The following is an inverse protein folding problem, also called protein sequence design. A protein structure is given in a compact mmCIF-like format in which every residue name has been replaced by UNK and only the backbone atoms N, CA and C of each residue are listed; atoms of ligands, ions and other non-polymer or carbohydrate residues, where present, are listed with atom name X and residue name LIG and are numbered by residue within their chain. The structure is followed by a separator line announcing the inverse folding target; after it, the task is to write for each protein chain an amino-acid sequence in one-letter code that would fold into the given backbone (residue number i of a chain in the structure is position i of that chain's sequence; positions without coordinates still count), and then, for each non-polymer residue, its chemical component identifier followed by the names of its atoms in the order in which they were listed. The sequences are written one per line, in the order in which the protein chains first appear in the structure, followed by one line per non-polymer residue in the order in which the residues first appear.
data_IF_095138946231
#
_entry.id   IF_095138946231
#
_cell.length_a   1.000
_cell.length_b   1.000
_cell.length_c   1.000
_cell.angle_alpha   90.00
_cell.angle_beta   90.00
_cell.angle_gamma   90.00
#
_symmetry.space_group_name_H-M   'P 1'
#
loop_
_entity.id
_entity.type
_entity.pdbx_description
1 polymer ?
#
# COMPACT_ATOMS: atom_id res chain seq x y z
N UNK A 1 -34.74 -44.89 -7.90
CA UNK A 1 -33.89 -44.59 -9.08
C UNK A 1 -34.37 -43.09 -9.41
N UNK A 2 -33.05 -42.20 -9.31
CA UNK A 2 -33.44 -40.94 -9.79
C UNK A 2 -32.17 -40.57 -10.38
N UNK A 3 -32.13 -40.27 -11.64
CA UNK A 3 -31.67 -40.29 -13.11
C UNK A 3 -30.47 -39.14 -13.03
N UNK A 4 -29.22 -39.48 -12.88
CA UNK A 4 -28.26 -37.91 -13.13
C UNK A 4 -28.23 -37.37 -14.27
N UNK A 5 -28.62 -36.39 -14.70
CA UNK A 5 -28.27 -35.43 -16.03
C UNK A 5 -26.86 -35.07 -15.74
N UNK A 6 -26.13 -35.76 -16.84
CA UNK A 6 -24.49 -35.66 -17.39
C UNK A 6 -24.77 -34.03 -18.62
N UNK A 7 -24.51 -32.73 -17.99
CA UNK A 7 -24.18 -31.93 -18.58
C UNK A 7 -22.56 -32.12 -19.31
N UNK A 8 -22.72 -32.20 -20.59
CA UNK A 8 -21.63 -31.97 -21.58
C UNK A 8 -21.77 -31.04 -22.21
N UNK A 9 -20.55 -30.24 -21.44
CA UNK A 9 -20.37 -28.92 -22.12
C UNK A 9 -19.47 -29.06 -23.52
N UNK A 10 -19.74 -29.18 -24.85
CA UNK A 10 -19.10 -29.27 -26.11
C UNK A 10 -18.04 -28.02 -26.15
N UNK A 11 -17.06 -28.14 -26.10
CA UNK A 11 -16.18 -26.67 -26.29
C UNK A 11 -16.11 -26.78 -27.55
N UNK A 12 -16.73 -25.81 -28.23
CA UNK A 12 -16.40 -25.83 -30.13
C UNK A 12 -15.19 -24.99 -30.14
N UNK A 13 -14.07 -25.37 -31.10
CA UNK A 13 -12.99 -24.67 -31.17
C UNK A 13 -13.43 -24.49 -33.02
N UNK A 14 -12.91 -22.90 -32.70
CA UNK A 14 -12.81 -22.29 -34.13
C UNK A 14 -11.11 -22.26 -34.85
N UNK A 15 -11.27 -22.63 -36.22
CA UNK A 15 -9.96 -23.03 -37.13
C UNK A 15 -10.05 -21.85 -38.26
N UNK A 16 -8.82 -21.19 -38.25
CA UNK A 16 -8.84 -20.48 -39.37
C UNK A 16 -8.33 -21.37 -40.68
N UNK A 17 -7.73 -20.98 -41.42
CA UNK A 17 -7.80 -21.41 -42.95
C UNK A 17 -6.27 -21.97 -43.10
N UNK A 18 -5.55 -21.83 -41.99
CA UNK A 18 -4.20 -22.42 -41.88
C UNK A 18 -3.85 -23.46 -40.79
N UNK A 19 -5.22 -23.92 -40.25
CA UNK A 19 -5.65 -25.15 -39.30
C UNK A 19 -4.44 -24.74 -38.02
N UNK A 20 -3.97 -23.64 -37.46
CA UNK A 20 -3.34 -23.43 -36.46
C UNK A 20 -4.35 -23.33 -35.34
N UNK A 21 -4.47 -23.89 -34.33
CA UNK A 21 -5.07 -23.60 -32.85
C UNK A 21 -4.58 -22.82 -32.03
N UNK A 22 -5.00 -21.48 -32.03
CA UNK A 22 -4.85 -20.99 -30.75
C UNK A 22 -5.55 -21.02 -29.78
N UNK A 23 -5.27 -21.48 -28.55
CA UNK A 23 -6.09 -21.72 -27.34
C UNK A 23 -5.82 -20.09 -26.76
N UNK A 24 -6.59 -19.01 -26.79
CA UNK A 24 -6.93 -17.91 -26.51
C UNK A 24 -6.69 -17.98 -24.59
N UNK A 25 -6.28 -19.21 -23.93
CA UNK A 25 -6.70 -19.09 -22.62
C UNK A 25 -5.46 -18.70 -22.15
N UNK A 26 -5.32 -17.39 -21.53
CA UNK A 26 -3.81 -16.81 -20.86
C UNK A 26 -3.75 -17.35 -19.71
N UNK A 27 -2.81 -18.22 -19.97
CA UNK A 27 -2.25 -19.18 -18.42
C UNK A 27 -2.45 -18.15 -16.99
N UNK A 28 -3.50 -18.74 -16.07
CA UNK A 28 -3.25 -18.04 -15.28
C UNK A 28 -2.41 -17.44 -14.53
N UNK A 29 -2.80 -16.09 -13.95
CA UNK A 29 -1.43 -15.28 -13.28
C UNK A 29 -0.95 -16.26 -12.22
N UNK A 30 0.22 -16.28 -12.08
CA UNK A 30 1.04 -17.94 -11.35
C UNK A 30 0.28 -17.42 -9.55
N UNK A 31 0.10 -18.83 -9.30
CA UNK A 31 -0.34 -19.24 -7.91
C UNK A 31 1.13 -18.30 -6.88
N UNK A 32 0.59 -17.12 -5.92
CA UNK A 32 1.70 -16.89 -5.26
C UNK A 32 1.72 -18.00 -3.93
N UNK A 33 2.80 -18.51 -4.02
CA UNK A 33 3.73 -19.24 -3.00
C UNK A 33 3.28 -19.27 -1.93
N UNK A 34 2.29 -19.91 -0.91
CA UNK A 34 1.94 -19.83 0.26
C UNK A 34 2.83 -20.27 1.19
N UNK A 35 4.35 -19.67 1.34
CA UNK A 35 5.07 -19.47 2.42
C UNK A 35 4.32 -19.17 3.59
N UNK A 36 4.78 -19.84 4.81
CA UNK A 36 3.83 -19.08 6.00
C UNK A 36 5.03 -17.64 6.07
N UNK A 37 3.84 -16.65 6.35
CA UNK A 37 4.25 -15.56 6.21
C UNK A 37 5.36 -16.19 7.65
N UNK A 38 6.77 -14.96 7.41
CA UNK A 38 7.49 -15.41 8.84
C UNK A 38 7.50 -14.08 9.85
N UNK A 39 7.49 -14.63 10.93
CA UNK A 39 6.79 -13.85 12.39
C UNK A 39 8.35 -13.07 12.95
N UNK A 40 8.87 -11.83 12.83
CA UNK A 40 9.91 -11.53 13.45
C UNK A 40 9.67 -10.15 13.42
N UNK A 41 10.35 -9.57 14.62
CA UNK A 41 10.45 -8.22 14.34
C UNK A 41 11.20 -7.19 13.45
N UNK A 42 10.21 -5.93 12.87
CA UNK A 42 11.00 -5.05 11.59
C UNK A 42 10.77 -3.71 12.70
N UNK A 43 11.91 -3.05 11.54
CA UNK A 43 11.69 -1.10 12.29
C UNK A 43 12.10 -0.46 11.20
N UNK A 44 11.05 0.08 10.42
CA UNK A 44 11.53 1.17 9.54
C UNK A 44 11.01 2.77 9.39
N UNK A 45 11.60 3.72 8.98
CA UNK A 45 11.17 5.08 8.78
C UNK A 45 10.51 5.39 7.33
N UNK A 46 9.34 5.72 7.62
CA UNK A 46 8.14 6.48 6.35
C UNK A 46 8.74 7.79 6.51
N UNK A 47 8.45 8.82 5.27
CA UNK A 47 8.54 10.20 5.00
C UNK A 47 7.27 10.74 4.26
N UNK A 48 6.85 11.55 4.30
CA UNK A 48 5.51 12.02 3.69
C UNK A 48 5.90 14.03 3.59
N UNK A 49 6.17 14.91 3.00
CA UNK A 49 6.19 15.92 2.96
C UNK A 49 7.25 16.40 4.01
N UNK A 50 6.68 16.78 5.02
CA UNK A 50 7.94 17.38 6.51
C UNK A 50 7.32 15.97 7.86
N UNK A 51 6.46 15.36 7.26
CA UNK A 51 6.40 14.17 8.41
C UNK A 51 7.51 13.28 8.24
N UNK A 52 7.96 12.88 9.37
CA UNK A 52 8.84 11.56 9.75
C UNK A 52 7.83 10.22 10.46
N UNK A 53 7.91 8.94 10.41
CA UNK A 53 7.35 8.28 11.05
C UNK A 53 8.51 6.99 11.28
N UNK A 54 9.19 7.07 12.52
CA UNK A 54 9.64 5.67 12.80
C UNK A 54 9.29 4.67 13.88
N UNK A 55 8.69 3.45 12.78
CA UNK A 55 7.86 2.64 13.29
C UNK A 55 8.77 1.15 13.47
N UNK A 56 8.15 0.69 14.48
CA UNK A 56 8.71 -0.78 14.55
C UNK A 56 7.27 -1.79 15.23
N UNK A 57 7.57 -2.68 14.13
CA UNK A 57 6.51 -3.70 14.13
C UNK A 57 6.92 -4.72 15.26
N UNK A 58 5.84 -5.46 15.96
CA UNK A 58 6.15 -6.56 16.91
C UNK A 58 5.62 -7.68 16.48
N UNK A 59 5.21 -8.84 16.63
CA UNK A 59 4.69 -9.64 16.65
C UNK A 59 3.54 -9.77 17.70
N UNK A 60 2.57 -10.02 17.50
CA UNK A 60 1.33 -9.10 18.66
C UNK A 60 -0.03 -9.74 17.98
N UNK A 61 -1.32 -8.78 18.59
CA UNK A 61 -2.23 -8.53 18.91
C UNK A 61 -3.28 -7.56 17.43
N UNK A 62 -2.29 -6.70 16.95
CA UNK A 62 -3.03 -6.01 16.05
C UNK A 62 -2.84 -4.26 16.74
N UNK A 63 -2.34 -4.51 18.14
CA UNK A 63 -2.20 -2.99 18.92
C UNK A 63 -1.30 -1.91 17.81
N UNK A 64 -2.04 -0.58 18.00
CA UNK A 64 -1.87 0.44 17.21
C UNK A 64 -1.60 1.44 18.25
N UNK A 65 0.09 1.45 19.03
CA UNK A 65 -0.04 2.99 19.37
C UNK A 65 0.94 3.92 18.85
N UNK A 66 0.89 5.43 18.47
CA UNK A 66 1.23 6.29 17.96
C UNK A 66 1.82 7.59 18.95
N UNK A 67 3.21 7.81 19.38
CA UNK A 67 3.24 8.74 20.40
C UNK A 67 2.58 8.63 21.78
N UNK A 68 2.63 7.52 22.10
CA UNK A 68 1.79 6.80 23.28
C UNK A 68 0.51 6.88 23.57
N UNK A 69 -0.59 7.22 22.28
CA UNK A 69 -2.33 7.85 22.12
C UNK A 69 -2.73 5.98 21.25
N UNK A 70 -3.51 5.62 21.18
CA UNK A 70 -4.04 5.00 20.48
C UNK A 70 -4.13 5.29 18.93
N UNK A 71 -4.38 4.78 18.11
CA UNK A 71 -4.87 5.36 16.68
C UNK A 71 -5.77 5.89 16.21
N UNK A 72 -7.28 5.86 16.87
CA UNK A 72 -8.53 6.36 16.48
C UNK A 72 -7.86 8.06 17.29
N UNK A 73 -7.48 7.92 18.65
CA UNK A 73 -7.73 9.46 19.14
C UNK A 73 -6.25 10.08 18.35
N UNK A 74 -5.15 9.56 17.91
CA UNK A 74 -4.20 10.70 17.47
C UNK A 74 -4.56 11.08 15.96
N UNK A 75 -4.99 9.82 14.90
CA UNK A 75 -5.87 10.16 14.10
C UNK A 75 -7.55 9.86 13.87
N UNK A 76 -8.62 11.11 14.44
CA UNK A 76 -9.72 11.42 14.40
C UNK A 76 -10.65 11.25 12.89
N UNK A 77 -9.68 11.32 12.30
CA UNK A 77 -10.19 11.02 10.51
C UNK A 77 -10.13 9.22 10.17
N UNK A 78 -11.42 8.38 10.19
CA UNK A 78 -11.30 7.64 9.15
C UNK A 78 -10.28 7.51 8.18
N UNK A 79 -10.51 8.33 7.30
CA UNK A 79 -9.88 8.22 6.08
C UNK A 79 -8.12 7.67 6.41
N UNK A 80 -8.20 8.74 7.30
CA UNK A 80 -6.08 8.60 7.70
C UNK A 80 -5.80 7.44 8.79
N UNK A 81 -6.56 6.97 9.68
CA UNK A 81 -6.67 5.83 9.75
C UNK A 81 -6.83 4.38 8.76
N UNK A 82 -7.20 4.95 7.78
CA UNK A 82 -7.73 3.58 6.45
C UNK A 82 -6.61 3.99 5.97
N UNK A 83 -5.37 4.85 5.75
CA UNK A 83 -4.31 4.99 4.93
C UNK A 83 -3.18 4.42 5.76
N UNK A 84 -3.45 4.61 7.02
CA UNK A 84 -2.05 4.06 7.59
C UNK A 84 -2.38 2.21 8.25
N UNK A 85 -3.60 1.74 8.13
CA UNK A 85 -3.76 0.53 7.77
C UNK A 85 -4.32 -0.36 5.95
N UNK A 86 -3.67 0.44 5.11
CA UNK A 86 -3.45 0.10 4.18
C UNK A 86 -2.28 -1.05 4.08
N UNK A 87 -1.27 -0.90 4.48
CA UNK A 87 -0.53 -2.09 3.88
C UNK A 87 -0.77 -3.09 4.97
N UNK A 88 -1.58 -3.49 5.89
CA UNK A 88 -1.81 -4.70 6.56
C UNK A 88 -2.69 -5.67 5.84
N UNK A 89 -3.67 -4.68 5.20
CA UNK A 89 -5.39 -4.58 4.34
C UNK A 89 -4.51 -5.69 3.24
N UNK A 90 -3.11 -5.00 2.24
CA UNK A 90 -2.82 -5.45 1.33
C UNK A 90 -1.88 -6.73 1.76
N UNK A 91 -1.22 -6.64 2.48
CA UNK A 91 -0.75 -8.49 2.94
C UNK A 91 -1.37 -8.86 3.87
N UNK A 92 -2.93 -8.82 3.87
CA UNK A 92 -3.41 -9.99 4.74
C UNK A 92 -3.13 -10.28 6.25
N UNK A 93 -1.91 -9.34 6.55
CA UNK A 93 -1.46 -9.78 7.90
C UNK A 93 -2.10 -8.58 9.06
N UNK A 94 -3.47 -8.33 9.03
CA UNK A 94 -3.95 -7.73 9.95
C UNK A 94 -4.30 -8.79 11.54
N UNK A 95 -3.84 -8.14 12.64
CA UNK A 95 -3.98 -8.65 13.88
C UNK A 95 -2.75 -9.91 13.96
N UNK A 96 -1.78 -9.64 13.70
CA UNK A 96 -0.89 -10.58 13.84
C UNK A 96 0.53 -9.40 14.40
N UNK A 97 0.47 -8.51 14.43
CA UNK A 97 1.77 -7.41 14.53
C UNK A 97 0.44 -6.20 14.97
N UNK A 98 1.26 -5.93 16.19
CA UNK A 98 1.91 -4.80 16.91
C UNK A 98 2.18 -3.72 16.39
N UNK A 99 2.19 -2.08 16.19
CA UNK A 99 2.71 -1.06 15.34
C UNK A 99 2.93 -0.06 16.45
N UNK A 100 3.95 0.51 16.92
CA UNK A 100 4.76 1.07 18.20
C UNK A 100 5.26 2.21 16.99
N UNK A 101 4.77 3.43 16.80
CA UNK A 101 5.47 4.46 16.16
C UNK A 101 5.36 5.65 16.67
N UNK A 102 6.59 6.77 16.25
CA UNK A 102 7.44 7.52 17.22
C UNK A 102 6.79 8.39 15.61
N UNK A 103 6.14 9.82 15.68
CA UNK A 103 6.28 10.67 14.76
C UNK A 103 6.31 12.00 14.52
N UNK A 104 6.96 12.81 14.12
CA UNK A 104 7.35 13.96 13.87
C UNK A 104 6.93 14.81 13.11
N UNK A 105 6.64 15.93 13.00
CA UNK A 105 6.64 16.93 11.94
C UNK A 105 5.30 16.69 10.63
N UNK A 106 5.41 17.94 10.14
CA UNK A 106 3.82 17.96 9.25
C UNK A 106 2.42 18.18 9.79
N UNK A 107 1.39 17.76 9.07
CA UNK A 107 0.30 17.41 9.91
C UNK A 107 -0.37 16.28 9.53
N UNK A 108 -1.31 16.13 10.00
CA UNK A 108 -2.51 14.70 10.25
C UNK A 108 -2.17 13.75 8.64
N UNK A 109 -2.59 14.63 7.63
CA UNK A 109 -2.21 13.94 6.37
C UNK A 109 -1.11 13.14 5.82
N UNK A 110 0.28 14.07 6.53
CA UNK A 110 1.10 14.02 6.02
C UNK A 110 1.73 12.50 6.82
N UNK A 111 1.27 12.71 8.36
CA UNK A 111 1.77 12.05 9.45
C UNK A 111 1.08 10.43 9.15
N UNK A 112 -0.18 10.11 8.59
CA UNK A 112 -0.75 9.11 8.34
C UNK A 112 -0.08 8.55 6.69
N UNK A 113 0.57 9.50 5.75
CA UNK A 113 0.96 8.47 4.68
C UNK A 113 3.11 8.39 5.20
N UNK A 114 2.78 8.84 6.12
CA UNK A 114 4.16 8.79 6.37
C UNK A 114 4.18 7.69 7.48
N UNK A 115 3.24 6.95 8.21
CA UNK A 115 3.05 6.19 8.90
C UNK A 115 2.71 5.01 8.01
N UNK A 116 1.85 5.01 6.91
CA UNK A 116 1.69 3.97 5.90
C UNK A 116 2.93 3.60 4.99
N UNK A 117 4.15 4.36 4.85
CA UNK A 117 5.32 3.90 4.16
C UNK A 117 6.42 3.57 5.09
N UNK A 118 6.36 3.47 6.46
CA UNK A 118 6.86 3.23 7.67
C UNK A 118 6.64 1.95 7.50
N UNK A 119 5.22 1.37 7.65
CA UNK A 119 4.56 0.65 8.00
C UNK A 119 4.61 -0.68 6.56
N UNK A 120 5.14 -0.18 5.42
CA UNK A 120 4.76 -1.23 4.39
C UNK A 120 6.68 -1.54 4.52
N UNK A 121 7.47 -0.48 4.55
CA UNK A 121 8.90 -1.10 4.79
C UNK A 121 9.43 -2.13 5.90
N UNK A 122 8.84 -2.03 7.10
CA UNK A 122 8.67 -2.34 7.79
C UNK A 122 8.31 -4.04 7.24
N UNK A 123 7.06 -4.48 6.95
CA UNK A 123 6.62 -5.65 6.56
C UNK A 123 7.46 -6.24 5.31
N UNK A 124 7.71 -5.74 4.66
CA UNK A 124 8.91 -6.02 3.45
C UNK A 124 10.42 -6.51 4.08
N UNK A 125 10.67 -5.82 5.16
CA UNK A 125 12.09 -6.12 5.47
C UNK A 125 12.07 -7.58 6.81
N UNK A 126 10.95 -7.81 6.80
CA UNK A 126 10.17 -8.74 7.59
C UNK A 126 10.47 -9.84 6.40
N UNK A 127 9.86 -9.80 5.33
CA UNK A 127 10.10 -10.92 4.66
C UNK A 127 9.73 -10.26 2.92
N UNK A 128 11.05 -10.60 2.43
CA UNK A 128 11.34 -9.58 1.09
C UNK A 128 10.22 -10.67 -0.17
N UNK A 129 10.21 -11.79 -0.37
CA UNK A 129 9.60 -12.67 -0.74
C UNK A 129 8.53 -12.84 -1.21
N UNK A 130 8.10 -12.77 0.36
CA UNK A 130 6.33 -13.14 0.31
C UNK A 130 5.57 -11.41 0.04
N UNK A 131 5.96 -10.42 1.08
CA UNK A 131 5.42 -8.99 0.88
C UNK A 131 5.83 -8.38 -0.03
N UNK A 132 6.55 -8.31 -1.08
CA UNK A 132 7.26 -7.59 -1.73
C UNK A 132 6.50 -7.47 -3.26
N UNK A 133 6.03 -8.00 -3.87
CA UNK A 133 5.36 -8.34 -5.11
C UNK A 133 4.02 -7.59 -4.92
N UNK A 134 2.92 -8.13 -3.92
CA UNK A 134 2.09 -7.39 -3.11
C UNK A 134 2.31 -6.04 -3.10
N UNK A 135 3.08 -5.32 -2.01
CA UNK A 135 3.37 -4.21 -1.71
C UNK A 135 3.82 -3.03 -3.00
N UNK A 136 4.88 -3.88 -3.78
CA UNK A 136 4.88 -2.99 -5.15
C UNK A 136 3.63 -3.16 -6.16
N UNK A 137 2.99 -3.78 -6.14
CA UNK A 137 1.86 -3.84 -6.98
C UNK A 137 0.50 -2.84 -6.75
N UNK A 138 0.53 -2.61 -5.35
CA UNK A 138 -0.38 -1.50 -4.76
C UNK A 138 0.59 0.26 -4.58
N UNK A 139 1.65 -0.20 -5.11
CA UNK A 139 2.50 1.11 -4.93
C UNK A 139 2.60 1.41 -3.70
N UNK A 140 2.91 0.52 -2.40
CA UNK A 140 3.16 1.46 -0.99
C UNK A 140 4.41 1.47 -0.87
N UNK A 141 5.35 0.79 -1.54
CA UNK A 141 6.75 0.53 -1.22
C UNK A 141 7.67 2.68 -1.36
N UNK A 142 6.71 2.88 -2.59
CA UNK A 142 7.20 4.47 -3.23
C UNK A 142 7.00 5.35 -2.63
N UNK A 143 7.88 6.31 -2.25
CA UNK A 143 7.74 7.43 -1.59
C UNK A 143 7.13 8.55 -2.16
N UNK A 144 6.06 9.03 -1.73
CA UNK A 144 5.32 10.69 -2.43
C UNK A 144 6.51 11.76 -2.20
N UNK A 145 7.30 11.43 -3.88
CA UNK A 145 7.97 13.17 -3.57
C UNK A 145 7.82 14.37 -3.40
N UNK A 146 5.87 14.24 -3.30
CA UNK A 146 5.45 16.02 -3.38
C UNK A 146 6.20 16.78 -2.20
N UNK A 147 6.54 17.85 -2.05
CA UNK A 147 7.05 18.83 -1.54
C UNK A 147 6.66 20.14 -1.50
N UNK A 148 5.92 21.10 -0.99
CA UNK A 148 5.88 22.49 -0.98
C UNK A 148 6.96 22.95 -1.85
N UNK A 149 6.28 23.47 -3.29
CA UNK A 149 7.18 24.54 -3.77
C UNK A 149 7.60 25.75 -3.09
N UNK A 150 9.20 26.09 -3.04
CA UNK A 150 9.03 27.38 -2.55
C UNK A 150 8.66 28.66 -3.12
N UNK A 151 8.24 29.95 -2.20
CA UNK A 151 7.84 31.39 -2.74
C UNK A 151 9.03 31.46 -3.71
N UNK A 152 8.96 32.20 -5.32
CA UNK A 152 9.71 32.51 -6.28
C UNK A 152 9.90 34.02 -6.06
N UNK A 153 11.01 34.69 -6.36
CA UNK A 153 11.06 36.12 -6.52
C UNK A 153 10.08 36.65 -6.90
N UNK A 154 9.24 37.73 -7.01
CA UNK A 154 8.13 38.21 -8.25
C UNK A 154 6.99 37.85 -8.34
N UNK A 155 6.87 36.53 -7.45
CA UNK A 155 5.55 36.07 -7.50
C UNK A 155 4.74 35.93 -6.31
N UNK A 156 3.61 36.02 -6.30
CA UNK A 156 2.85 36.05 -4.61
C UNK A 156 3.16 34.81 -3.83
N UNK A 157 2.65 33.55 -4.66
CA UNK A 157 3.56 32.10 -3.95
C UNK A 157 4.31 31.42 -4.80
N UNK A 158 3.98 30.21 -5.10
CA UNK A 158 5.16 29.33 -5.77
C UNK A 158 5.02 29.57 -7.40
N UNK A 159 3.55 29.76 -7.76
CA UNK A 159 3.68 29.82 -9.16
C UNK A 159 2.47 31.10 -9.58
N UNK A 160 1.74 31.64 -8.30
CA UNK A 160 0.88 32.92 -8.19
C UNK A 160 1.73 34.30 -8.80
N UNK A 161 1.35 34.52 -10.34
CA UNK A 161 2.23 35.60 -10.39
C UNK A 161 1.03 36.81 -10.26
N UNK A 162 1.45 38.39 -9.81
CA UNK A 162 0.31 39.39 -9.82
C UNK A 162 0.23 39.12 -11.27
N UNK A 163 -1.11 40.26 -11.64
CA UNK A 163 -1.80 40.33 -12.99
C UNK A 163 -0.56 41.04 -13.55
N UNK A 164 -0.29 40.83 -14.78
CA UNK A 164 0.35 41.40 -15.78
C UNK A 164 -0.51 42.58 -16.66
N UNK A 165 -0.16 44.25 -17.16
CA UNK A 165 -0.60 44.75 -18.14
C UNK A 165 0.57 44.19 -19.55
N UNK A 166 0.12 44.31 -20.76
CA UNK A 166 0.55 44.35 -21.53
C UNK A 166 0.59 45.44 -22.59
N UNK A 167 0.47 46.51 -21.67
CA UNK A 167 -0.19 48.00 -22.67
C UNK A 167 1.07 48.49 -21.88
#
# INVERSE_FOLDING_TARGET
MAETATTEETTEFQTNSEGVAYTSESAGASETSSKPATIAPGAATGRRKEAIARVRIVPGTGVWTVNGKPLEEYLPNKLHQQIAKEAFAETGLQDRFDVIARVTGGGMTGQAGALRLGVARSLNQIDEEANRPALKKAGLLTRDSRIKERKKAGLKKARKAPQYSKR
#
